data_IF_411288197270
#
_entry.id   IF_411288197270
#
_cell.length_a   1.000
_cell.length_b   1.000
_cell.length_c   1.000
_cell.angle_alpha   90.00
_cell.angle_beta   90.00
_cell.angle_gamma   90.00
#
_symmetry.space_group_name_H-M   'P 1'
#
loop_
_entity.id
_entity.type
_entity.pdbx_description
1 polymer ?
#
# COMPACT_ATOMS: atom_id res chain seq x y z
N UNK A 1 -3.52 -15.58 -15.37
CA UNK A 1 -1.87 -15.05 -14.44
C UNK A 1 -2.82 -13.86 -13.89
N UNK A 2 -2.22 -13.19 -12.75
CA UNK A 2 -1.87 -12.30 -12.23
C UNK A 2 -0.81 -11.39 -12.00
N UNK A 3 -0.76 -10.68 -12.34
CA UNK A 3 0.59 -9.41 -12.48
C UNK A 3 0.55 -8.15 -11.31
N UNK A 4 1.62 -7.87 -10.98
CA UNK A 4 1.37 -6.53 -10.13
C UNK A 4 2.42 -6.76 -8.47
N UNK A 5 2.58 -5.13 -8.16
CA UNK A 5 2.93 -4.73 -6.87
C UNK A 5 2.20 -4.68 -5.72
N UNK A 6 1.43 -5.06 -5.85
CA UNK A 6 0.53 -4.42 -4.58
C UNK A 6 -0.23 -5.84 -3.40
N UNK A 7 1.41 -6.41 -3.03
CA UNK A 7 1.14 -7.27 -2.27
C UNK A 7 -0.41 -7.60 -1.23
N UNK A 8 -0.92 -6.60 -0.52
CA UNK A 8 -1.82 -6.33 0.00
C UNK A 8 -2.75 -7.25 -0.47
N UNK A 9 -3.02 -7.34 -1.88
CA UNK A 9 -4.07 -7.51 -2.65
C UNK A 9 -3.87 -8.97 -2.87
N UNK A 10 -2.70 -9.29 -3.07
CA UNK A 10 -2.10 -10.56 -3.43
C UNK A 10 -2.85 -11.58 -1.99
N UNK A 11 -2.40 -11.21 -0.96
CA UNK A 11 -2.41 -11.64 0.47
C UNK A 11 -3.78 -11.90 0.51
N UNK A 12 -5.18 -10.73 0.37
CA UNK A 12 -6.24 -10.75 0.56
C UNK A 12 -7.08 -11.64 -0.62
N UNK A 13 -6.50 -12.23 -1.66
CA UNK A 13 -6.90 -12.70 -2.75
C UNK A 13 -6.51 -14.43 -2.02
N UNK A 14 -5.16 -14.49 -2.00
CA UNK A 14 -4.61 -15.63 -1.20
C UNK A 14 -5.67 -16.25 0.08
N UNK A 15 -5.34 -15.74 0.74
CA UNK A 15 -5.68 -15.91 2.02
C UNK A 15 -6.41 -15.80 2.92
N UNK A 16 -7.79 -14.98 1.77
CA UNK A 16 -9.14 -14.38 1.99
C UNK A 16 -9.16 -13.35 2.97
N UNK A 17 -10.47 -12.43 3.01
CA UNK A 17 -10.44 -11.26 3.64
C UNK A 17 -11.35 -11.37 4.79
N UNK A 18 -11.02 -11.08 6.19
CA UNK A 18 -12.31 -11.28 7.34
C UNK A 18 -13.78 -10.70 7.02
N UNK A 19 -14.83 -11.17 7.05
CA UNK A 19 -16.12 -9.74 6.52
C UNK A 19 -16.35 -8.81 7.43
N UNK A 20 -15.36 -7.41 6.92
CA UNK A 20 -15.60 -6.32 7.50
C UNK A 20 -16.42 -5.74 7.59
N UNK A 21 -17.18 -4.86 7.83
CA UNK A 21 -18.17 -3.67 7.58
C UNK A 21 -17.60 -2.75 6.51
N UNK A 22 -18.32 -2.24 5.81
CA UNK A 22 -17.19 -1.47 4.81
C UNK A 22 -17.37 0.16 5.62
N UNK A 23 -16.42 0.59 4.45
CA UNK A 23 -16.07 2.23 5.26
C UNK A 23 -17.08 2.83 5.37
N UNK A 24 -17.34 3.65 6.89
CA UNK A 24 -18.09 4.24 6.95
C UNK A 24 -17.42 6.11 6.82
N UNK A 25 -17.91 7.00 5.91
CA UNK A 25 -17.35 8.01 6.08
C UNK A 25 -17.65 9.43 7.22
N UNK A 26 -19.32 8.95 7.64
CA UNK A 26 -19.53 9.46 8.68
C UNK A 26 -18.90 9.55 9.82
N UNK A 27 -18.36 8.28 10.39
CA UNK A 27 -17.78 7.78 11.39
C UNK A 27 -16.41 7.96 11.27
N UNK A 28 -15.88 7.73 10.36
CA UNK A 28 -14.28 8.57 10.10
C UNK A 28 -14.12 10.03 10.27
N UNK A 29 -14.98 10.37 9.73
CA UNK A 29 -15.20 12.02 9.75
C UNK A 29 -15.29 12.38 11.80
N UNK A 30 -16.21 11.81 12.50
CA UNK A 30 -16.36 11.53 13.88
C UNK A 30 -15.24 11.05 14.44
N UNK A 31 -14.35 10.44 14.27
CA UNK A 31 -13.17 9.58 14.65
C UNK A 31 -11.86 10.59 14.41
N UNK A 32 -12.09 11.31 13.11
CA UNK A 32 -11.24 12.11 12.87
C UNK A 32 -11.38 13.67 13.53
N UNK A 33 -12.23 13.91 13.81
CA UNK A 33 -13.01 15.54 14.96
C UNK A 33 -12.26 14.91 16.15
N UNK A 34 -12.59 13.67 16.93
CA UNK A 34 -12.50 13.52 18.18
C UNK A 34 -10.57 13.51 18.02
N UNK A 35 -10.12 13.04 17.14
CA UNK A 35 -8.44 12.76 17.11
C UNK A 35 -7.96 14.54 17.12
N UNK A 36 -8.20 15.33 16.43
CA UNK A 36 -8.22 17.00 16.64
C UNK A 36 -8.82 17.41 18.04
N UNK A 37 -9.60 16.84 18.85
CA UNK A 37 -10.55 17.37 19.61
C UNK A 37 -9.16 17.02 21.38
N UNK A 38 -8.58 15.11 21.33
CA UNK A 38 -8.71 14.64 22.70
C UNK A 38 -7.34 14.08 21.89
N UNK A 39 -6.59 14.06 20.90
CA UNK A 39 -5.32 13.34 20.29
C UNK A 39 -5.98 12.22 20.26
N UNK A 40 -4.88 11.31 19.20
CA UNK A 40 -4.97 9.85 18.53
C UNK A 40 -4.76 9.13 20.22
N UNK A 41 -3.92 9.35 21.04
CA UNK A 41 -3.53 9.02 22.45
C UNK A 41 -4.84 8.53 22.83
N UNK A 42 -5.73 9.31 22.84
CA UNK A 42 -7.21 9.31 23.85
C UNK A 42 -7.73 7.93 22.89
N UNK A 43 -7.73 8.06 21.53
CA UNK A 43 -8.38 7.45 20.89
C UNK A 43 -7.75 5.64 20.45
N UNK A 44 -6.39 5.90 21.36
CA UNK A 44 -5.79 4.61 21.53
C UNK A 44 -6.39 3.80 22.83
N UNK A 45 -6.49 4.82 23.61
CA UNK A 45 -6.73 4.15 25.02
C UNK A 45 -8.06 3.83 25.05
N UNK A 46 -9.21 4.16 24.04
CA UNK A 46 -10.27 3.53 23.87
C UNK A 46 -10.64 2.31 23.30
N UNK A 47 -9.83 2.95 22.27
CA UNK A 47 -9.68 1.44 21.51
C UNK A 47 -8.87 0.41 22.52
N UNK A 48 -7.62 0.22 23.47
CA UNK A 48 -7.37 -0.75 24.53
C UNK A 48 -8.62 -1.30 25.59
N UNK A 49 -9.80 -0.89 25.80
CA UNK A 49 -10.78 -1.03 26.18
C UNK A 49 -12.20 -1.94 25.65
N UNK A 50 -11.62 -1.78 24.48
CA UNK A 50 -12.31 -2.46 23.92
C UNK A 50 -12.43 -3.86 22.82
N UNK A 51 -10.67 -3.70 22.78
CA UNK A 51 -9.75 -4.74 21.35
C UNK A 51 -8.61 -4.10 22.14
N UNK A 52 -8.14 -4.57 23.16
CA UNK A 52 -6.58 -4.91 23.84
C UNK A 52 -5.65 -5.24 22.67
N UNK A 53 -6.30 -6.26 22.39
CA UNK A 53 -5.09 -7.58 21.31
C UNK A 53 -4.85 -6.41 20.27
N UNK A 54 -6.07 -5.83 19.59
CA UNK A 54 -5.58 -4.75 18.43
C UNK A 54 -4.86 -3.58 18.81
N UNK A 55 -5.05 -3.13 20.34
CA UNK A 55 -4.24 -2.05 20.92
C UNK A 55 -3.11 -2.40 20.83
N UNK A 56 -2.48 -3.30 21.52
CA UNK A 56 -1.36 -3.56 21.51
C UNK A 56 -0.37 -3.84 19.86
N UNK A 57 -0.88 -4.26 18.89
CA UNK A 57 -0.76 -4.69 17.65
C UNK A 57 -0.60 -3.15 16.88
N UNK A 58 -1.28 -2.30 17.38
CA UNK A 58 -1.71 -0.72 16.48
C UNK A 58 -0.66 0.10 17.38
N UNK A 59 -0.04 0.52 16.78
CA UNK A 59 0.75 2.26 17.54
C UNK A 59 -0.38 3.30 17.58
N UNK A 60 -0.25 3.59 18.80
CA UNK A 60 -0.95 5.29 18.75
C UNK A 60 -0.82 6.14 17.82
N UNK A 61 0.97 6.12 17.06
CA UNK A 61 1.19 6.77 15.50
C UNK A 61 0.78 6.30 14.49
N UNK A 62 -0.02 5.14 14.45
CA UNK A 62 -0.90 4.52 12.89
C UNK A 62 -2.07 4.89 13.19
N UNK A 63 -2.07 6.38 12.87
CA UNK A 63 -3.64 7.14 12.49
C UNK A 63 -5.03 6.18 11.82
N UNK A 64 -4.40 5.72 10.76
CA UNK A 64 -4.82 4.69 10.05
C UNK A 64 -5.73 3.24 10.35
N UNK A 65 -4.52 2.82 10.87
CA UNK A 65 -5.60 1.49 11.44
C UNK A 65 -5.87 1.66 12.41
N UNK A 66 -5.59 2.12 13.49
CA UNK A 66 -6.48 2.86 14.48
C UNK A 66 -7.69 3.23 14.71
N UNK A 67 -7.60 4.08 13.69
CA UNK A 67 -8.94 4.79 13.11
C UNK A 67 -9.83 3.91 12.09
N UNK A 68 -9.04 2.78 11.45
CA UNK A 68 -10.11 1.68 11.14
C UNK A 68 -10.12 0.35 12.38
N UNK A 69 -9.69 0.13 13.42
CA UNK A 69 -10.10 -0.49 14.36
C UNK A 69 -11.00 0.14 14.86
N UNK A 70 -11.43 1.48 15.63
CA UNK A 70 -12.29 1.78 15.85
C UNK A 70 -13.97 1.98 15.31
N UNK A 71 -13.18 2.32 13.85
CA UNK A 71 -14.68 2.73 12.67
C UNK A 71 -14.87 1.08 12.86
N UNK A 72 -14.37 0.20 13.25
CA UNK A 72 -14.75 -1.56 12.73
C UNK A 72 -15.66 -1.73 13.94
N UNK A 73 -15.38 -1.40 15.03
CA UNK A 73 -16.05 -1.33 16.20
C UNK A 73 -17.22 -0.34 16.28
N UNK A 74 -17.27 0.60 16.05
CA UNK A 74 -18.25 1.37 16.19
C UNK A 74 -19.82 1.08 14.86
N UNK A 75 -19.14 0.64 13.88
CA UNK A 75 -20.44 -0.16 13.08
C UNK A 75 -20.42 -0.72 13.31
N UNK A 76 -20.06 -1.91 13.90
CA UNK A 76 -20.45 -3.98 13.95
C UNK A 76 -20.97 -3.79 15.88
N UNK A 77 -20.32 -3.04 16.52
CA UNK A 77 -20.46 -3.43 17.69
C UNK A 77 -19.34 -4.54 18.23
N UNK A 78 -18.83 -4.96 17.04
CA UNK A 78 -17.44 -6.44 17.76
C UNK A 78 -16.42 -5.61 17.26
N UNK A 79 -15.45 -6.49 18.16
CA UNK A 79 -14.16 -5.82 18.00
C UNK A 79 -13.26 -6.08 16.56
N UNK A 80 -12.03 -5.52 16.55
CA UNK A 80 -11.48 -6.03 15.13
C UNK A 80 -10.91 -7.62 14.92
N UNK A 81 -10.25 -7.55 16.42
CA UNK A 81 -10.13 -8.86 17.12
C UNK A 81 -10.97 -10.13 16.14
N UNK A 82 -12.13 -9.97 17.28
CA UNK A 82 -13.33 -10.95 17.24
C UNK A 82 -13.65 -11.22 16.13
N UNK A 83 -14.11 -10.13 14.33
CA UNK A 83 -14.02 -10.04 13.47
C UNK A 83 -13.05 -11.20 12.70
N UNK A 84 -11.71 -10.49 12.92
CA UNK A 84 -10.68 -11.31 12.40
C UNK A 84 -10.31 -12.61 12.30
N UNK A 85 -10.64 -13.09 13.33
CA UNK A 85 -11.15 -14.97 14.19
C UNK A 85 -11.82 -15.65 12.75
N UNK A 86 -12.91 -14.72 12.48
CA UNK A 86 -12.91 -15.41 11.11
C UNK A 86 -12.24 -15.17 9.81
N UNK A 87 -12.17 -15.88 9.32
CA UNK A 87 -11.10 -16.04 8.32
C UNK A 87 -12.13 -16.04 6.79
N UNK A 88 -11.81 -15.09 6.00
CA UNK A 88 -12.60 -15.46 4.40
C UNK A 88 -11.80 -17.07 3.99
N UNK A 89 -12.39 -17.16 3.26
CA UNK A 89 -11.74 -18.48 2.23
C UNK A 89 -10.66 -18.21 1.30
N UNK A 90 -10.23 -19.32 1.12
CA UNK A 90 -8.71 -18.99 0.11
C UNK A 90 -9.50 -18.78 -1.08
N UNK A 91 -8.67 -18.37 -2.38
CA UNK A 91 -8.90 -18.74 -3.50
C UNK A 91 -8.81 -19.88 -4.17
N UNK A 92 -9.74 -20.63 -4.85
CA UNK A 92 -10.29 -22.52 -4.78
C UNK A 92 -9.25 -22.52 -6.38
N UNK A 93 -8.09 -21.81 -6.35
CA UNK A 93 -7.13 -22.41 -7.68
C UNK A 93 -5.42 -22.98 -6.44
N UNK A 94 -5.18 -23.79 -7.53
CA UNK A 94 -3.74 -24.06 -6.68
C UNK A 94 -2.76 -22.48 -7.74
N UNK A 95 -2.18 -22.02 -6.81
CA UNK A 95 -1.48 -21.13 -7.10
C UNK A 95 -0.12 -21.11 -6.88
N UNK A 96 0.99 -21.11 -7.98
CA UNK A 96 2.39 -21.08 -8.03
C UNK A 96 2.49 -19.48 -8.14
N UNK A 97 3.09 -18.93 -7.22
CA UNK A 97 4.06 -18.24 -7.01
C UNK A 97 5.19 -17.11 -7.28
N UNK A 98 5.70 -16.13 -8.01
CA UNK A 98 7.06 -15.97 -8.22
C UNK A 98 6.76 -14.85 -8.11
N UNK A 99 8.54 -14.29 -7.37
CA UNK A 99 8.67 -12.76 -7.62
C UNK A 99 9.70 -12.73 -8.28
N UNK A 100 10.19 -11.60 -8.98
CA UNK A 100 10.79 -10.52 -10.12
C UNK A 100 11.26 -9.48 -9.48
N UNK A 101 12.60 -9.80 -8.70
CA UNK A 101 13.73 -8.39 -8.59
C UNK A 101 15.14 -7.92 -9.09
N UNK A 102 15.43 -7.19 -9.56
CA UNK A 102 16.85 -7.17 -9.37
C UNK A 102 17.84 -7.87 -8.24
N UNK A 103 18.83 -8.73 -8.59
CA UNK A 103 19.49 -9.06 -7.25
C UNK A 103 20.54 -7.84 -6.87
N UNK A 104 20.97 -7.07 -7.09
CA UNK A 104 21.54 -5.92 -6.57
C UNK A 104 20.09 -4.17 -6.06
N UNK A 105 20.39 -4.01 -4.72
CA UNK A 105 19.72 -3.24 -4.59
C UNK A 105 20.35 -1.92 -5.54
N UNK A 106 21.35 -1.81 -5.95
CA UNK A 106 21.63 -0.05 -6.38
C UNK A 106 20.92 -0.38 -7.81
N UNK A 107 21.48 -1.20 -8.60
CA UNK A 107 20.77 -1.30 -9.72
C UNK A 107 19.41 -1.14 -10.05
N UNK A 108 18.35 -1.60 -8.77
CA UNK A 108 16.79 -1.07 -8.69
C UNK A 108 17.05 0.20 -8.56
N UNK A 109 17.87 0.25 -6.91
CA UNK A 109 17.80 2.54 -7.42
C UNK A 109 17.86 3.13 -8.63
N UNK A 110 19.12 2.59 -9.34
CA UNK A 110 19.17 2.97 -10.98
C UNK A 110 18.05 3.07 -11.56
N UNK A 111 17.48 1.92 -12.16
CA UNK A 111 16.44 1.77 -12.75
C UNK A 111 15.22 2.62 -12.17
N UNK A 112 14.62 2.77 -11.08
CA UNK A 112 13.61 4.13 -10.55
C UNK A 112 14.07 5.25 -10.62
N UNK A 113 15.45 5.52 -10.49
CA UNK A 113 15.61 7.03 -11.24
C UNK A 113 15.13 7.23 -12.72
N UNK A 114 16.09 6.26 -13.29
CA UNK A 114 15.97 6.29 -15.28
C UNK A 114 14.05 6.40 -15.07
N UNK A 115 13.75 5.36 -14.89
CA UNK A 115 11.73 5.26 -15.05
C UNK A 115 11.42 6.95 -14.63
N UNK A 116 11.73 7.56 -13.80
CA UNK A 116 11.19 8.60 -13.17
C UNK A 116 11.45 9.60 -13.72
N UNK A 117 12.74 9.79 -14.73
CA UNK A 117 12.87 10.89 -15.99
C UNK A 117 12.51 10.28 -17.07
N UNK A 118 12.12 9.63 -17.59
CA UNK A 118 11.92 9.17 -18.10
C UNK A 118 10.00 9.08 -17.79
N UNK A 119 9.25 9.33 -16.97
CA UNK A 119 8.16 9.80 -16.79
C UNK A 119 7.84 11.50 -17.16
N UNK A 120 9.13 11.88 -16.51
CA UNK A 120 9.40 13.49 -16.75
C UNK A 120 9.16 13.73 -17.69
N UNK A 121 9.83 13.30 -18.87
CA UNK A 121 9.96 13.47 -20.30
C UNK A 121 9.23 13.27 -21.01
N UNK A 122 8.30 11.72 -20.58
CA UNK A 122 6.99 11.55 -21.45
C UNK A 122 5.68 12.84 -21.12
N UNK A 123 5.69 13.74 -20.23
CA UNK A 123 4.93 15.15 -19.90
C UNK A 123 3.97 14.70 -18.40
N UNK A 124 4.54 13.61 -17.32
CA UNK A 124 3.97 13.74 -15.96
C UNK A 124 3.36 14.75 -15.75
N UNK A 125 4.25 15.89 -15.72
CA UNK A 125 3.95 17.18 -14.95
C UNK A 125 2.53 17.73 -15.85
N UNK A 126 2.93 17.31 -16.63
CA UNK A 126 1.40 18.25 -17.59
C UNK A 126 -0.10 16.96 -17.05
N UNK A 127 0.70 15.81 -17.02
CA UNK A 127 -0.41 14.67 -16.39
C UNK A 127 -1.22 15.18 -15.36
N UNK A 128 -0.24 15.39 -14.14
CA UNK A 128 -0.65 15.91 -12.92
C UNK A 128 -1.57 17.70 -12.98
N UNK A 129 -1.07 18.55 -13.29
CA UNK A 129 -1.55 19.43 -13.75
C UNK A 129 -3.08 19.44 -14.52
N UNK A 130 -3.24 18.44 -15.61
CA UNK A 130 -4.69 18.44 -15.91
C UNK A 130 -5.32 17.86 -14.83
N UNK A 131 -5.01 16.93 -13.75
CA UNK A 131 -5.50 16.27 -12.71
C UNK A 131 -5.87 17.47 -11.45
N UNK A 132 -4.72 18.26 -10.92
CA UNK A 132 -5.01 19.17 -10.22
C UNK A 132 -6.00 20.38 -10.39
N UNK A 133 -6.43 20.88 -11.97
CA UNK A 133 -7.51 21.66 -12.41
C UNK A 133 -8.69 21.21 -11.96
N UNK A 134 -9.01 20.03 -11.65
CA UNK A 134 -10.10 18.84 -11.25
C UNK A 134 -10.65 19.54 -9.93
N UNK A 135 -11.80 20.59 -9.83
CA UNK A 135 -12.20 20.37 -8.64
C UNK A 135 -12.81 19.21 -7.47
N UNK A 136 -13.00 18.31 -8.49
CA UNK A 136 -13.14 17.07 -7.53
C UNK A 136 -11.88 16.14 -6.81
N UNK A 137 -11.43 16.82 -7.21
CA UNK A 137 -10.01 16.06 -6.77
C UNK A 137 -9.13 16.91 -5.85
N UNK A 138 -8.43 15.91 -4.67
CA UNK A 138 -8.25 16.93 -3.24
C UNK A 138 -6.81 16.00 -2.42
N UNK A 139 -5.84 16.36 -1.91
CA UNK A 139 -4.52 15.47 -1.63
C UNK A 139 -5.10 14.39 -0.69
N UNK A 140 -6.35 14.38 -0.54
CA UNK A 140 -6.97 13.13 0.79
C UNK A 140 -7.09 11.94 -0.11
N UNK A 141 -7.42 11.96 -1.38
CA UNK A 141 -7.66 11.07 -2.65
C UNK A 141 -6.21 9.99 -2.65
N UNK A 142 -6.64 8.27 -2.17
CA UNK A 142 -6.03 7.74 -2.16
C UNK A 142 -5.37 7.41 -3.84
N UNK A 143 -5.79 8.02 -4.97
CA UNK A 143 -5.32 8.47 -6.03
C UNK A 143 -4.11 9.64 -6.07
N UNK A 144 -4.32 10.48 -5.41
CA UNK A 144 -3.37 11.60 -5.39
C UNK A 144 -2.43 11.08 -4.25
N UNK A 145 -2.39 10.33 -3.22
CA UNK A 145 -1.32 10.14 -2.37
C UNK A 145 -0.29 8.84 -3.63
N UNK A 146 -0.78 8.55 -4.54
CA UNK A 146 0.25 7.73 -5.16
C UNK A 146 1.61 8.43 -5.22
N UNK A 147 2.83 7.81 -5.30
CA UNK A 147 3.90 8.23 -5.79
C UNK A 147 4.05 8.21 -6.86
N UNK A 148 4.50 9.67 -6.86
CA UNK A 148 5.12 10.61 -8.28
C UNK A 148 3.98 11.79 -8.07
N UNK A 149 2.63 11.03 -7.83
CA UNK A 149 1.35 12.43 -7.99
C UNK A 149 1.49 13.17 -7.02
N UNK A 150 1.83 12.81 -5.88
CA UNK A 150 1.54 14.00 -4.22
C UNK A 150 2.56 14.57 -4.50
N UNK A 151 3.73 13.88 -4.74
CA UNK A 151 4.97 15.04 -5.06
C UNK A 151 4.87 16.11 -5.90
N UNK A 152 4.10 15.84 -7.06
CA UNK A 152 3.92 16.95 -8.44
C UNK A 152 2.57 17.85 -7.69
N UNK A 153 1.51 16.98 -7.37
CA UNK A 153 0.52 17.92 -6.17
C UNK A 153 0.99 18.74 -5.49
N UNK A 154 2.22 18.79 -4.23
CA UNK A 154 2.81 19.83 -3.83
C UNK A 154 3.73 20.77 -4.29
N UNK A 155 4.23 20.62 -5.65
CA UNK A 155 4.80 21.36 -6.02
C UNK A 155 4.03 22.32 -6.71
N UNK A 156 2.49 21.81 -7.63
CA UNK A 156 1.43 22.60 -7.79
C UNK A 156 0.71 23.75 -6.61
N UNK A 157 0.92 23.34 -5.28
CA UNK A 157 0.75 23.81 -4.25
C UNK A 157 1.63 24.65 -3.98
N UNK A 158 2.78 24.39 -4.55
CA UNK A 158 3.83 26.27 -3.88
C UNK A 158 4.65 25.42 -3.08
N UNK A 159 4.79 24.18 -2.21
CA UNK A 159 5.36 23.55 -1.32
C UNK A 159 6.65 23.45 -1.40
N UNK A 160 7.12 23.26 -2.58
CA UNK A 160 8.42 23.06 -3.15
C UNK A 160 8.48 23.26 -4.39
N UNK A 161 10.08 23.28 -5.16
CA UNK A 161 10.48 23.43 -6.40
C UNK A 161 9.87 22.06 -6.94
N UNK A 162 9.72 22.75 -8.24
CA UNK A 162 9.97 21.05 -9.22
C UNK A 162 11.09 20.46 -9.21
N UNK A 163 12.53 20.90 -9.18
CA UNK A 163 13.63 19.35 -8.68
C UNK A 163 13.61 19.04 -7.18
N UNK A 164 12.87 19.96 -6.54
CA UNK A 164 12.36 19.32 -5.11
C UNK A 164 11.29 18.29 -4.97
N UNK A 165 10.53 18.00 -6.01
CA UNK A 165 9.46 17.33 -6.43
C UNK A 165 10.08 16.32 -6.78
N UNK A 166 10.61 16.46 -7.68
CA UNK A 166 11.42 15.11 -8.61
C UNK A 166 12.54 14.23 -7.76
N UNK A 167 12.93 14.90 -7.06
CA UNK A 167 13.64 14.52 -6.05
C UNK A 167 13.12 13.49 -4.77
N UNK A 168 12.39 14.02 -4.26
CA UNK A 168 11.07 13.46 -3.68
C UNK A 168 10.53 12.17 -3.97
N UNK A 169 10.20 12.43 -5.32
CA UNK A 169 9.34 11.12 -6.01
C UNK A 169 10.04 10.15 -6.22
N UNK A 170 11.48 10.06 -6.35
CA UNK A 170 12.22 9.03 -6.74
C UNK A 170 12.40 8.36 -5.06
N UNK A 171 12.42 9.40 -4.03
CA UNK A 171 12.75 9.10 -2.96
C UNK A 171 11.44 8.11 -2.34
N UNK A 172 10.25 8.48 -2.23
CA UNK A 172 9.13 7.67 -2.54
C UNK A 172 8.81 6.74 -3.22
N UNK A 173 9.31 6.48 -4.32
CA UNK A 173 9.95 5.28 -5.31
C UNK A 173 10.50 4.37 -5.04
N UNK A 174 11.62 4.64 -4.48
CA UNK A 174 12.54 3.71 -3.67
C UNK A 174 11.85 3.31 -2.19
N UNK A 175 11.27 3.95 -1.26
CA UNK A 175 10.30 3.53 -0.66
C UNK A 175 9.65 2.59 -0.48
N UNK A 176 8.68 2.74 -1.90
CA UNK A 176 7.78 1.80 -1.99
C UNK A 176 8.35 0.44 -2.37
N UNK A 177 9.29 0.77 -3.34
CA UNK A 177 10.04 -0.64 -3.49
C UNK A 177 11.02 -1.45 -2.73
N UNK A 178 11.50 -0.74 -1.31
CA UNK A 178 11.58 -1.56 -0.48
C UNK A 178 10.45 -2.15 0.39
N UNK A 179 9.49 -1.54 0.97
CA UNK A 179 8.40 -2.06 1.22
C UNK A 179 7.54 -3.52 0.76
N UNK A 180 7.83 -2.92 -0.19
CA UNK A 180 7.35 -4.37 -1.58
C UNK A 180 7.87 -5.45 -1.36
N UNK A 181 9.40 -5.16 -1.29
CA UNK A 181 10.45 -6.22 -1.37
C UNK A 181 10.29 -7.14 0.06
N UNK A 182 10.28 -6.75 1.50
CA UNK A 182 10.44 -6.81 2.73
C UNK A 182 9.08 -7.57 2.49
N UNK A 183 7.70 -7.13 2.21
CA UNK A 183 6.56 -8.40 2.35
C UNK A 183 6.82 -9.52 1.33
N UNK A 184 7.70 -9.62 0.20
CA UNK A 184 8.31 -10.57 -0.22
C UNK A 184 9.20 -11.37 0.15
N UNK A 185 9.79 -11.07 1.09
CA UNK A 185 10.71 -12.20 1.97
C UNK A 185 10.31 -12.72 3.16
N UNK A 186 9.16 -12.10 3.61
CA UNK A 186 8.71 -13.08 4.60
C UNK A 186 7.31 -13.83 3.85
N UNK A 187 6.75 -14.13 2.27
CA UNK A 187 5.66 -14.47 1.37
C UNK A 187 6.69 -15.99 1.65
N UNK A 188 5.22 -17.14 2.08
CA UNK A 188 5.52 -17.90 1.69
C UNK A 188 5.58 -18.99 0.16
N UNK A 189 5.84 -20.00 -0.33
CA UNK A 189 5.57 -20.59 -0.89
C UNK A 189 6.22 -19.60 -2.54
N UNK A 190 7.40 -18.96 -2.48
CA UNK A 190 7.23 -17.92 -3.39
C UNK A 190 8.72 -18.33 -4.14
N UNK A 191 8.66 -18.29 -5.77
CA UNK A 191 10.03 -18.70 -6.47
C UNK A 191 10.67 -17.33 -6.78
N UNK A 192 12.05 -17.04 -5.99
CA UNK A 192 12.28 -15.69 -7.06
C UNK A 192 12.99 -15.91 -7.91
N UNK A 193 13.13 -15.06 -8.95
CA UNK A 193 13.25 -14.65 -10.36
C UNK A 193 14.38 -13.42 -10.27
N UNK A 194 15.28 -13.30 -11.20
CA UNK A 194 15.95 -12.90 -11.40
C UNK A 194 15.93 -11.53 -12.73
N UNK A 195 15.51 -10.48 -12.40
CA UNK A 195 14.74 -9.62 -13.48
C UNK A 195 15.86 -9.65 -14.39
N UNK A 196 16.82 -9.54 -14.54
CA UNK A 196 18.19 -9.51 -15.51
C UNK A 196 18.53 -10.50 -15.64
N UNK A 197 18.30 -11.89 -15.96
CA UNK A 197 18.17 -13.08 -16.21
C UNK A 197 16.58 -13.16 -17.04
N UNK A 198 16.60 -12.60 -18.18
CA UNK A 198 15.20 -13.09 -18.71
C UNK A 198 14.79 -14.63 -19.10
N UNK A 199 16.03 -15.05 -19.81
CA UNK A 199 15.77 -16.17 -20.25
C UNK A 199 15.98 -17.35 -19.20
N UNK A 200 16.41 -17.35 -18.44
CA UNK A 200 16.44 -17.99 -16.89
C UNK A 200 14.90 -18.19 -16.30
N UNK A 201 14.47 -16.88 -16.07
CA UNK A 201 13.16 -16.36 -15.83
C UNK A 201 12.24 -17.46 -16.15
N UNK A 202 12.40 -17.27 -17.46
CA UNK A 202 10.77 -17.88 -18.25
C UNK A 202 11.19 -19.81 -18.09
N UNK A 203 12.51 -19.86 -17.98
CA UNK A 203 12.70 -21.55 -18.17
C UNK A 203 12.11 -21.78 -16.31
N UNK A 204 12.42 -21.10 -15.70
CA UNK A 204 12.01 -21.37 -14.37
C UNK A 204 10.59 -21.40 -14.37
N UNK A 205 9.91 -20.31 -14.91
CA UNK A 205 8.62 -20.62 -14.63
C UNK A 205 8.11 -22.01 -15.71
N UNK A 206 8.29 -22.23 -17.08
CA UNK A 206 8.20 -23.37 -17.91
C UNK A 206 8.14 -24.66 -16.94
N UNK A 207 9.06 -24.91 -15.69
CA UNK A 207 9.61 -25.75 -15.04
C UNK A 207 8.73 -26.04 -14.11
N UNK A 208 8.26 -25.07 -13.27
CA UNK A 208 7.30 -24.42 -11.91
C UNK A 208 5.87 -25.28 -12.97
N UNK A 209 5.54 -24.60 -13.54
CA UNK A 209 4.03 -25.02 -14.71
C UNK A 209 4.13 -26.26 -15.00
N UNK A 210 4.87 -26.92 -15.06
CA UNK A 210 4.77 -28.59 -15.95
C UNK A 210 5.23 -29.65 -14.74
N UNK A 211 5.37 -29.17 -13.49
CA UNK A 211 6.10 -29.77 -12.27
C UNK A 211 4.87 -30.72 -11.71
N UNK A 212 3.65 -30.28 -12.52
CA UNK A 212 2.20 -30.40 -11.69
C UNK A 212 1.52 -31.78 -12.44
#
# INVERSE_FOLDING_TARGET
MLVGGTMLYYKALLEGLSPLPAANPEIRAEIEKESKEKGWQALHDELREIDPVSAERIHPNDPQRLSRALEVYRISGKSLTELTEQKGDPIPYRVKQFAIAPKERSELHRRIELRYEKMVEAGFEQEVKDLYQRPDLHADLPSIRCVGYRQMWGYLDGEYSFDEAIFKGVCATRQLAKRQITWLRSWKDLTWLDSENIDHGVETIANVIASD
#
